data_IF_259805715909
#
_entry.id   IF_259805715909
#
_cell.length_a   1.000
_cell.length_b   1.000
_cell.length_c   1.000
_cell.angle_alpha   90.00
_cell.angle_beta   90.00
_cell.angle_gamma   90.00
#
_symmetry.space_group_name_H-M   'P 1'
#
loop_
_entity.id
_entity.type
_entity.pdbx_description
1 polymer ?
#
# COMPACT_ATOMS: atom_id res chain seq x y z
N UNK A 1 7.99 13.23 22.45
CA UNK A 1 8.57 12.05 21.73
C UNK A 1 9.73 12.73 21.19
N UNK A 2 10.97 12.44 20.80
CA UNK A 2 11.68 12.54 20.08
C UNK A 2 11.46 11.73 18.65
N UNK A 3 11.29 12.72 17.31
CA UNK A 3 11.09 11.93 16.13
C UNK A 3 11.66 10.94 15.55
N UNK A 4 12.92 11.12 16.12
CA UNK A 4 13.63 9.45 15.70
C UNK A 4 13.63 9.23 16.02
N UNK A 5 12.51 8.59 17.21
CA UNK A 5 12.33 7.27 17.50
C UNK A 5 10.80 6.80 16.92
N UNK A 6 10.32 7.15 16.42
CA UNK A 6 8.89 6.67 15.88
C UNK A 6 9.54 5.55 15.19
N UNK A 7 9.92 5.50 13.78
CA UNK A 7 10.46 4.04 13.39
C UNK A 7 11.00 3.09 13.96
N UNK A 8 12.23 3.15 14.74
CA UNK A 8 12.38 2.39 15.99
C UNK A 8 11.56 2.08 16.64
N UNK A 9 10.78 2.20 16.92
CA UNK A 9 9.81 2.25 18.16
C UNK A 9 8.41 1.30 16.85
N UNK A 10 8.07 1.84 15.90
CA UNK A 10 7.25 1.38 15.22
C UNK A 10 7.46 -0.16 14.90
N UNK A 11 8.61 0.02 14.29
CA UNK A 11 10.12 -1.51 14.09
C UNK A 11 9.27 -2.63 15.11
N UNK A 12 9.73 -1.76 15.99
CA UNK A 12 9.90 -2.92 17.32
C UNK A 12 8.80 -3.65 17.97
N UNK A 13 7.52 -2.66 17.86
CA UNK A 13 6.10 -3.47 18.22
C UNK A 13 6.24 -4.26 16.79
N UNK A 14 6.31 -4.04 15.91
CA UNK A 14 5.68 -4.98 15.04
C UNK A 14 6.38 -6.09 14.75
N UNK A 15 7.62 -5.96 14.68
CA UNK A 15 8.95 -7.22 15.15
C UNK A 15 8.27 -8.24 16.10
N UNK A 16 7.58 -7.32 17.83
CA UNK A 16 7.88 -8.60 18.69
C UNK A 16 5.93 -9.81 18.17
N UNK A 17 5.05 -8.24 17.54
CA UNK A 17 3.57 -8.78 16.97
C UNK A 17 3.88 -9.68 16.43
N UNK A 18 4.55 -9.47 14.97
CA UNK A 18 5.16 -10.67 14.05
C UNK A 18 5.87 -11.89 14.29
N UNK A 19 6.36 -11.91 15.47
CA UNK A 19 7.02 -12.94 16.04
C UNK A 19 6.46 -13.65 16.85
N UNK A 20 5.67 -13.23 17.20
CA UNK A 20 3.99 -13.96 18.26
C UNK A 20 3.47 -14.94 17.39
N UNK A 21 3.12 -14.07 15.93
CA UNK A 21 2.41 -14.95 15.21
C UNK A 21 3.29 -15.91 14.26
N UNK A 22 4.29 -15.86 14.19
CA UNK A 22 5.38 -16.63 13.74
C UNK A 22 5.53 -18.03 14.40
N UNK A 23 5.49 -17.74 15.47
CA UNK A 23 5.31 -18.72 16.95
C UNK A 23 4.22 -19.67 16.62
N UNK A 24 2.76 -18.98 16.52
CA UNK A 24 1.82 -19.27 16.67
C UNK A 24 1.34 -20.15 15.50
N UNK A 25 1.83 -19.76 14.14
CA UNK A 25 1.69 -20.19 13.06
C UNK A 25 2.78 -21.83 12.16
N UNK A 26 3.51 -21.25 13.48
CA UNK A 26 4.61 -22.22 13.08
C UNK A 26 4.52 -23.69 13.27
N UNK A 27 3.52 -23.72 14.62
CA UNK A 27 3.07 -24.65 15.46
C UNK A 27 1.68 -25.44 14.75
N UNK A 28 1.04 -24.45 14.12
CA UNK A 28 -0.15 -25.08 13.24
C UNK A 28 0.05 -26.48 12.68
N UNK A 29 -1.07 -26.98 12.39
CA UNK A 29 -1.48 -28.33 11.96
C UNK A 29 -2.66 -27.68 11.04
N UNK A 30 -2.74 -28.22 9.88
CA UNK A 30 -3.89 -28.15 8.45
C UNK A 30 -5.47 -28.16 9.48
N UNK A 31 -6.40 -27.83 9.02
CA UNK A 31 -7.59 -27.70 9.46
C UNK A 31 -7.99 -26.86 11.16
N UNK A 32 -7.26 -26.55 11.65
CA UNK A 32 -6.83 -26.20 12.86
C UNK A 32 -7.57 -24.25 13.35
N UNK A 33 -7.62 -24.06 11.74
CA UNK A 33 -8.72 -23.26 11.89
C UNK A 33 -9.44 -22.89 12.23
N UNK A 34 -9.67 -22.38 13.67
CA UNK A 34 -11.06 -22.11 14.08
C UNK A 34 -11.66 -20.82 13.76
N UNK A 35 -12.80 -20.88 13.91
CA UNK A 35 -13.24 -19.11 13.86
C UNK A 35 -12.51 -18.00 14.17
N UNK A 36 -12.44 -17.24 13.87
CA UNK A 36 -11.86 -16.10 14.19
C UNK A 36 -12.13 -15.64 15.39
N UNK A 37 -11.74 -15.90 16.47
CA UNK A 37 -11.65 -15.28 18.17
C UNK A 37 -12.21 -14.41 18.03
N UNK A 38 -13.36 -13.41 17.84
CA UNK A 38 -13.57 -12.17 18.54
C UNK A 38 -12.58 -11.17 19.33
N UNK A 39 -12.02 -11.83 20.06
CA UNK A 39 -10.65 -11.04 21.00
C UNK A 39 -9.67 -10.47 19.77
N UNK A 40 -9.51 -11.48 18.73
CA UNK A 40 -8.13 -11.04 18.04
C UNK A 40 -8.57 -9.83 17.31
N UNK A 41 -9.81 -9.83 16.63
CA UNK A 41 -10.42 -8.77 15.82
C UNK A 41 -10.58 -7.95 16.82
N UNK A 42 -10.67 -7.89 18.24
CA UNK A 42 -10.83 -6.89 18.62
C UNK A 42 -9.37 -6.16 19.09
N UNK A 43 -8.00 -6.90 19.15
CA UNK A 43 -6.87 -6.51 19.67
C UNK A 43 -6.56 -5.86 18.06
N UNK A 44 -6.97 -6.37 16.75
CA UNK A 44 -6.17 -5.61 15.66
C UNK A 44 -6.85 -4.23 15.62
N UNK A 45 -7.71 -4.29 16.02
CA UNK A 45 -9.04 -2.45 16.37
C UNK A 45 -7.97 -1.99 16.87
N UNK A 46 -7.85 -2.47 18.04
CA UNK A 46 -6.87 -1.51 19.45
C UNK A 46 -5.36 -0.74 18.90
N UNK A 47 -4.74 -1.66 18.12
CA UNK A 47 -3.78 -1.80 17.83
C UNK A 47 -3.63 -0.76 16.22
N UNK A 48 -4.82 -0.62 15.38
CA UNK A 48 -4.88 -0.03 14.39
C UNK A 48 -5.52 1.61 14.85
N UNK A 49 -5.97 1.82 16.15
CA UNK A 49 -6.68 3.36 17.35
C UNK A 49 -5.39 3.71 17.09
N UNK A 50 -4.19 2.55 17.86
CA UNK A 50 -3.30 3.25 18.49
C UNK A 50 -2.17 3.62 17.63
N UNK A 51 -1.85 2.77 16.66
CA UNK A 51 -1.57 3.46 15.78
C UNK A 51 -1.53 4.66 14.77
N UNK A 52 -2.85 4.85 14.74
CA UNK A 52 -3.59 6.07 14.45
C UNK A 52 -3.09 7.27 15.33
N UNK A 53 -3.26 6.87 16.70
CA UNK A 53 -2.68 8.51 17.65
C UNK A 53 -1.40 8.42 17.54
N UNK A 54 -0.56 7.40 17.69
CA UNK A 54 0.95 7.26 17.81
C UNK A 54 1.66 8.09 16.27
N UNK A 55 0.88 7.63 15.11
CA UNK A 55 1.30 8.63 13.83
C UNK A 55 0.86 9.40 13.41
N UNK A 56 -0.87 9.84 13.95
CA UNK A 56 -1.09 10.85 13.68
C UNK A 56 -0.83 12.15 14.49
N UNK A 57 0.11 12.14 16.19
CA UNK A 57 0.24 12.87 16.50
C UNK A 57 1.54 13.10 16.57
N UNK A 58 2.10 12.40 15.67
CA UNK A 58 3.56 13.19 15.35
C UNK A 58 4.42 14.42 15.24
N UNK A 59 5.25 14.53 15.84
CA UNK A 59 5.56 15.98 15.96
C UNK A 59 6.28 16.33 14.25
N UNK A 60 6.21 17.99 14.18
CA UNK A 60 6.49 18.86 13.07
C UNK A 60 7.77 18.34 13.27
N UNK A 61 9.00 17.56 12.17
CA UNK A 61 10.34 17.05 12.12
C UNK A 61 10.55 17.18 10.53
N UNK A 62 11.73 17.44 10.70
CA UNK A 62 12.05 17.50 9.10
C UNK A 62 12.24 16.03 8.78
N UNK A 63 12.75 15.13 9.64
CA UNK A 63 12.71 13.29 9.19
C UNK A 63 11.41 13.00 8.54
N UNK A 64 10.65 13.70 9.10
CA UNK A 64 9.53 13.82 8.37
C UNK A 64 8.90 14.91 7.01
N UNK A 65 9.72 14.61 6.26
CA UNK A 65 9.43 15.42 4.72
C UNK A 65 8.28 16.36 4.28
N UNK A 66 7.46 15.09 4.07
CA UNK A 66 5.85 15.86 3.23
C UNK A 66 5.15 16.20 4.35
N UNK A 67 5.54 15.85 6.08
CA UNK A 67 5.00 16.20 7.34
C UNK A 67 5.11 17.84 7.41
N UNK A 68 6.43 18.11 7.12
CA UNK A 68 6.66 19.53 6.97
C UNK A 68 6.12 20.75 6.26
N UNK A 69 6.44 20.02 5.01
CA UNK A 69 5.51 20.58 3.78
C UNK A 69 4.01 20.75 3.89
N UNK A 70 3.18 19.78 4.63
CA UNK A 70 1.38 20.31 4.92
C UNK A 70 1.89 21.08 6.57
N UNK A 71 2.84 21.30 7.40
CA UNK A 71 2.51 22.27 8.16
C UNK A 71 2.95 23.53 7.50
N UNK A 72 3.67 23.39 6.72
CA UNK A 72 3.49 24.61 6.52
C UNK A 72 2.63 25.05 5.16
N UNK A 73 1.69 24.30 4.74
CA UNK A 73 0.47 24.65 3.39
C UNK A 73 -0.32 24.97 4.81
N UNK A 74 -0.28 24.64 5.80
CA UNK A 74 -1.52 24.53 6.51
C UNK A 74 -1.54 26.30 7.32
N UNK A 75 0.02 26.29 7.70
CA UNK A 75 0.13 27.67 8.31
C UNK A 75 -0.01 28.90 7.47
N UNK A 76 -0.49 28.44 6.00
CA UNK A 76 -0.66 29.61 5.08
C UNK A 76 -2.12 29.66 5.08
N UNK A 77 -2.78 28.66 4.69
CA UNK A 77 -4.47 28.31 4.37
C UNK A 77 -4.97 28.67 5.76
N UNK A 78 -4.28 28.66 7.20
CA UNK A 78 -4.92 29.15 8.54
C UNK A 78 -5.71 30.41 8.59
N UNK A 79 -6.71 30.33 9.10
CA UNK A 79 -7.82 31.42 9.59
C UNK A 79 -8.23 31.83 8.07
N UNK A 80 -8.04 31.65 6.98
CA UNK A 80 -8.44 32.30 5.59
C UNK A 80 -9.87 31.65 5.34
N UNK A 81 -11.18 32.54 4.79
CA UNK A 81 -11.98 31.73 4.17
C UNK A 81 -11.86 30.22 3.29
N UNK A 82 -12.91 29.64 3.89
CA UNK A 82 -13.16 28.33 3.30
C UNK A 82 -13.71 29.05 1.50
N UNK A 83 -12.81 27.85 0.60
CA UNK A 83 -13.82 27.85 -0.69
C UNK A 83 -13.42 26.84 -1.22
N UNK A 84 -14.48 26.27 -1.56
CA UNK A 84 -14.25 24.75 -2.53
C UNK A 84 -13.54 24.77 -3.91
N UNK A 85 -12.63 24.82 -3.96
CA UNK A 85 -11.37 24.32 -5.16
C UNK A 85 -12.34 23.32 -6.07
N UNK A 86 -12.95 23.96 -6.55
CA UNK A 86 -13.74 22.72 -7.97
C UNK A 86 -12.60 22.49 -8.85
N UNK A 87 -11.13 22.79 -9.51
CA UNK A 87 -10.52 22.51 -9.93
C UNK A 87 -9.38 21.98 -9.16
N UNK A 88 -9.53 21.72 -7.91
CA UNK A 88 -8.57 20.86 -7.53
C UNK A 88 -8.15 19.41 -7.98
N UNK A 89 -6.49 19.24 -7.93
CA UNK A 89 -6.41 18.07 -8.71
C UNK A 89 -6.64 16.72 -7.77
N UNK A 90 -6.79 16.52 -6.27
CA UNK A 90 -6.96 15.72 -5.39
C UNK A 90 -8.38 16.34 -5.29
N UNK A 91 -9.06 16.56 -5.38
CA UNK A 91 -10.45 17.18 -4.60
C UNK A 91 -11.08 16.76 -3.59
N UNK A 92 -11.12 15.44 -3.22
CA UNK A 92 -11.80 15.53 -1.44
C UNK A 92 -10.40 15.67 -1.11
N UNK A 93 -8.95 15.37 -1.00
CA UNK A 93 -8.37 15.67 0.01
C UNK A 93 -7.71 17.12 0.21
N UNK A 94 -7.34 17.76 -0.87
CA UNK A 94 -7.44 19.13 -0.99
C UNK A 94 -8.48 20.40 -0.33
N UNK A 95 -9.57 19.97 -0.81
CA UNK A 95 -10.74 20.42 -0.08
C UNK A 95 -10.84 20.29 1.33
N UNK A 96 -10.59 18.73 2.03
CA UNK A 96 -10.17 18.83 3.17
C UNK A 96 -9.52 18.96 3.99
N UNK A 97 -8.39 19.53 3.50
CA UNK A 97 -7.10 20.10 4.13
C UNK A 97 -7.43 21.70 4.06
N UNK A 98 -8.05 22.01 3.18
CA UNK A 98 -8.07 23.28 2.76
C UNK A 98 -9.53 23.87 4.18
N UNK A 99 -10.35 23.24 4.33
CA UNK A 99 -11.35 23.38 5.35
C UNK A 99 -11.02 22.97 6.49
N UNK A 100 -10.09 22.05 7.05
CA UNK A 100 -9.23 22.16 8.03
C UNK A 100 -8.89 22.87 8.56
N UNK A 101 -7.59 23.68 7.87
CA UNK A 101 -7.00 25.06 7.87
C UNK A 101 -7.71 26.11 8.37
N UNK A 102 -9.03 25.80 7.29
CA UNK A 102 -9.87 27.88 7.55
C UNK A 102 -10.52 27.60 9.10
N UNK A 103 -11.00 26.17 9.32
CA UNK A 103 -11.50 26.17 10.71
C UNK A 103 -10.69 26.36 11.66
N UNK A 104 -9.23 26.25 11.64
CA UNK A 104 -8.22 26.40 12.89
C UNK A 104 -8.31 25.15 14.00
N UNK A 105 -8.22 24.02 13.21
CA UNK A 105 -8.67 23.12 13.68
C UNK A 105 -7.59 21.98 14.06
N UNK A 106 -5.86 22.68 13.39
CA UNK A 106 -4.96 22.72 13.98
C UNK A 106 -4.07 21.20 12.77
N UNK A 107 -3.28 21.17 11.98
CA UNK A 107 -2.23 20.43 11.60
C UNK A 107 -2.68 18.72 12.06
N UNK A 108 -2.45 19.12 13.44
CA UNK A 108 -2.03 17.57 14.45
C UNK A 108 -3.46 16.54 13.56
N UNK A 109 -4.90 18.04 13.87
CA UNK A 109 -5.90 17.13 13.73
C UNK A 109 -6.27 16.37 12.71
N UNK A 110 -5.46 17.28 10.94
CA UNK A 110 -5.23 16.90 10.29
C UNK A 110 -4.57 15.50 9.96
N UNK A 111 -3.36 15.10 10.15
CA UNK A 111 -2.66 14.15 10.59
C UNK A 111 -3.24 13.14 11.39
N UNK A 112 -3.99 13.38 12.15
CA UNK A 112 -5.14 12.45 12.96
C UNK A 112 -6.09 11.50 12.47
N UNK A 113 -7.02 12.59 11.30
CA UNK A 113 -8.03 12.27 10.09
C UNK A 113 -7.26 11.15 9.30
N UNK A 114 -6.35 11.44 8.18
CA UNK A 114 -5.81 10.78 7.61
C UNK A 114 -4.67 9.40 7.79
N UNK A 115 -4.62 9.50 8.89
CA UNK A 115 -3.54 8.52 10.03
C UNK A 115 -4.32 7.30 10.17
N UNK A 116 -6.23 8.16 10.61
CA UNK A 116 -6.92 7.04 11.05
C UNK A 116 -7.85 6.15 9.56
N UNK A 117 -7.71 7.11 8.39
CA UNK A 117 -8.04 6.77 7.12
C UNK A 117 -7.08 5.65 6.81
N UNK A 118 -6.13 5.76 7.05
CA UNK A 118 -5.16 4.83 7.05
C UNK A 118 -4.79 3.20 7.67
N UNK A 119 -4.94 3.87 9.06
CA UNK A 119 -4.65 2.31 9.78
C UNK A 119 -6.05 1.82 9.93
N UNK A 120 -7.30 2.71 10.55
CA UNK A 120 -8.48 2.00 10.53
C UNK A 120 -8.96 1.43 9.63
N UNK A 121 -9.01 2.14 8.35
CA UNK A 121 -9.26 1.96 7.07
C UNK A 121 -8.70 0.65 6.50
N UNK A 122 -7.51 0.52 6.96
CA UNK A 122 -6.43 -1.25 6.79
C UNK A 122 -7.07 -2.13 7.14
N UNK A 123 -7.11 -1.99 8.60
CA UNK A 123 -8.14 -2.44 9.30
C UNK A 123 -9.28 -3.32 8.82
N UNK A 124 -10.03 -2.41 8.34
CA UNK A 124 -11.50 -2.39 8.26
C UNK A 124 -11.35 -3.41 6.63
N UNK A 125 -10.46 -3.22 5.69
CA UNK A 125 -10.95 -3.82 4.45
C UNK A 125 -9.72 -5.04 5.00
N UNK A 126 -8.65 -5.22 6.06
CA UNK A 126 -7.69 -6.61 5.97
C UNK A 126 -9.17 -7.50 6.67
N UNK A 127 -10.31 -6.75 7.48
CA UNK A 127 -11.38 -7.54 8.18
C UNK A 127 -12.07 -8.41 7.16
N UNK A 128 -12.42 -7.64 6.40
CA UNK A 128 -13.43 -7.90 5.01
C UNK A 128 -12.73 -8.77 4.20
N UNK A 129 -11.52 -8.75 3.71
CA UNK A 129 -10.60 -9.69 3.12
C UNK A 129 -10.62 -10.74 3.58
N UNK A 130 -9.94 -10.91 5.08
CA UNK A 130 -9.48 -11.86 5.55
C UNK A 130 -10.46 -12.36 7.15
N UNK A 131 -11.54 -12.21 7.13
CA UNK A 131 -12.62 -12.52 8.49
C UNK A 131 -11.67 -13.63 9.61
N UNK A 132 -11.42 -14.97 8.73
CA UNK A 132 -10.99 -16.00 9.42
C UNK A 132 -9.63 -15.77 10.20
N UNK A 133 -8.63 -14.75 10.08
CA UNK A 133 -7.67 -13.68 10.80
C UNK A 133 -7.65 -12.26 10.35
N UNK A 134 -7.87 -11.66 10.88
CA UNK A 134 -7.62 -9.92 10.57
C UNK A 134 -6.77 -10.15 11.37
N UNK A 135 -6.07 -10.73 12.29
CA UNK A 135 -4.83 -9.89 13.29
C UNK A 135 -3.61 -9.96 12.58
N UNK A 136 -3.09 -11.58 11.83
CA UNK A 136 -1.76 -11.51 11.22
C UNK A 136 -2.28 -10.67 9.73
N UNK A 137 -3.52 -10.83 9.13
CA UNK A 137 -3.40 -10.14 7.94
C UNK A 137 -2.74 -8.19 8.27
N UNK A 138 -3.42 -8.03 9.07
CA UNK A 138 -3.42 -6.56 9.35
C UNK A 138 -1.51 -6.30 9.79
N UNK A 139 -1.23 -7.36 10.77
CA UNK A 139 0.64 -7.19 11.13
C UNK A 139 0.93 -7.41 9.75
N UNK A 140 0.89 -8.30 8.67
CA UNK A 140 1.83 -8.44 7.52
C UNK A 140 1.58 -6.89 6.51
N UNK A 141 0.63 -6.46 6.92
CA UNK A 141 0.33 -4.77 6.18
C UNK A 141 1.45 -4.11 7.20
N UNK A 142 1.00 -4.06 8.17
CA UNK A 142 2.58 -3.17 8.88
C UNK A 142 3.76 -3.62 9.03
N UNK A 143 3.92 -4.70 8.95
CA UNK A 143 5.36 -5.14 8.41
C UNK A 143 5.86 -4.59 6.68
N UNK A 144 4.88 -4.53 6.11
CA UNK A 144 5.37 -4.11 4.68
C UNK A 144 6.01 -2.61 4.78
N UNK A 145 7.03 -2.63 3.91
CA UNK A 145 8.25 -1.94 3.55
C UNK A 145 7.65 -0.45 3.52
N UNK A 146 6.64 -0.08 2.91
CA UNK A 146 5.97 1.13 2.26
C UNK A 146 5.72 1.78 3.65
N UNK A 147 4.28 1.21 4.27
CA UNK A 147 3.50 1.40 5.58
C UNK A 147 3.88 2.39 6.32
N UNK A 148 5.02 2.40 6.56
CA UNK A 148 5.83 3.69 7.86
C UNK A 148 5.89 4.88 6.75
N UNK A 149 6.41 4.82 5.77
CA UNK A 149 6.58 6.29 4.95
C UNK A 149 5.40 6.49 4.17
N UNK A 150 3.99 5.56 4.01
CA UNK A 150 3.10 5.74 3.74
C UNK A 150 2.14 6.45 5.02
N UNK A 151 2.50 6.31 6.09
CA UNK A 151 1.91 6.48 7.58
C UNK A 151 2.61 8.35 7.65
N UNK A 152 3.85 8.59 6.88
CA UNK A 152 4.93 10.11 7.71
C UNK A 152 4.70 10.60 6.48
N UNK A 153 5.39 10.65 5.47
CA UNK A 153 5.33 10.90 4.12
C UNK A 153 4.29 10.97 3.16
N UNK A 154 4.02 10.03 2.54
CA UNK A 154 3.40 9.47 1.65
C UNK A 154 1.96 9.60 2.29
N UNK A 155 1.58 10.25 2.85
CA UNK A 155 0.42 9.96 3.56
C UNK A 155 -0.90 10.00 2.63
N UNK A 156 -0.85 11.44 1.82
CA UNK A 156 -2.20 11.52 0.45
C UNK A 156 -2.11 9.81 -0.11
N UNK A 157 -1.10 9.20 -0.54
CA UNK A 157 -0.84 8.25 -1.39
C UNK A 157 -1.14 7.21 -0.50
N UNK A 158 -0.86 6.90 0.65
CA UNK A 158 -1.42 6.16 1.32
C UNK A 158 -2.92 6.10 2.13
N UNK A 159 -3.64 7.08 2.48
CA UNK A 159 -4.89 6.91 2.66
C UNK A 159 -5.31 6.50 1.10
N UNK A 160 -5.12 6.76 0.07
CA UNK A 160 -6.07 6.60 -1.55
C UNK A 160 -5.77 4.91 -1.65
N UNK A 161 -4.50 4.55 -1.20
CA UNK A 161 -4.25 3.32 -1.59
C UNK A 161 -4.98 2.38 -0.36
N UNK A 162 -5.21 2.69 0.82
CA UNK A 162 -6.31 1.85 2.25
C UNK A 162 -7.43 2.01 1.32
N UNK A 163 -7.95 3.31 0.87
CA UNK A 163 -9.38 3.48 0.26
C UNK A 163 -9.47 2.57 -0.89
N UNK A 164 -9.00 2.31 -1.76
CA UNK A 164 -8.57 1.26 -2.87
C UNK A 164 -8.64 -0.22 -2.10
N UNK A 165 -8.07 -0.52 -1.37
CA UNK A 165 -8.02 -1.83 -1.02
C UNK A 165 -9.51 -2.34 -0.42
N UNK A 166 -10.36 -0.88 0.50
CA UNK A 166 -11.65 -1.22 0.78
C UNK A 166 -12.47 -1.40 -0.86
N UNK A 167 -12.24 -0.46 -1.87
CA UNK A 167 -12.95 -0.78 -2.96
C UNK A 167 -12.46 -2.00 -3.32
N UNK A 168 -11.62 -2.62 -3.48
CA UNK A 168 -11.46 -4.28 -3.88
C UNK A 168 -12.11 -5.50 -2.88
N UNK A 169 -12.30 -5.12 -1.76
CA UNK A 169 -13.03 -5.58 -0.50
C UNK A 169 -14.62 -5.77 -1.00
N UNK A 170 -15.08 -4.65 -1.79
CA UNK A 170 -16.27 -4.67 -2.68
C UNK A 170 -16.61 -4.80 -3.24
N UNK A 171 -15.85 -5.60 -4.36
CA UNK A 171 -16.11 -6.43 -5.71
C UNK A 171 -17.01 -6.86 -6.19
N UNK A 172 -17.79 -7.55 -5.59
CA UNK A 172 -18.79 -8.05 -5.48
C UNK A 172 -20.51 -7.08 -5.15
N UNK A 173 -20.38 -5.92 -4.64
CA UNK A 173 -21.02 -5.14 -4.71
C UNK A 173 -20.51 -4.08 -5.69
N UNK A 174 -20.42 -3.69 -6.87
CA UNK A 174 -20.01 -2.89 -7.64
C UNK A 174 -20.34 -1.51 -7.50
N UNK A 175 -21.62 -1.31 -6.61
CA UNK A 175 -21.76 0.28 -6.44
C UNK A 175 -21.03 0.82 -5.26
N UNK A 176 -20.91 0.44 -4.17
CA UNK A 176 -20.09 0.24 -3.13
C UNK A 176 -18.92 0.12 -3.89
N UNK A 177 -18.30 -0.39 -4.39
CA UNK A 177 -16.59 -0.54 -4.70
C UNK A 177 -16.62 0.82 -5.88
N UNK A 178 -17.81 1.26 -6.80
CA UNK A 178 -17.30 2.14 -7.63
C UNK A 178 -17.43 3.56 -7.10
N UNK A 179 -18.11 4.03 -5.64
CA UNK A 179 -17.66 5.07 -4.91
C UNK A 179 -16.81 4.96 -4.12
N UNK A 180 -16.38 3.87 -3.86
CA UNK A 180 -15.04 4.00 -2.95
C UNK A 180 -13.66 3.84 -4.12
N UNK A 181 -14.28 4.09 -5.43
CA UNK A 181 -13.03 4.22 -6.55
C UNK A 181 -12.87 6.05 -6.57
N UNK A 182 -14.60 6.41 -6.43
CA UNK A 182 -14.80 7.52 -6.82
C UNK A 182 -13.34 8.02 -5.70
N UNK A 183 -14.04 8.14 -4.12
CA UNK A 183 -13.61 8.26 -2.99
C UNK A 183 -11.90 8.40 -3.20
N UNK A 184 -11.10 6.99 -3.56
CA UNK A 184 -9.70 6.86 -3.73
C UNK A 184 -9.45 7.92 -4.77
N UNK A 185 -9.92 8.35 -5.49
CA UNK A 185 -9.46 9.35 -7.14
C UNK A 185 -9.53 10.86 -6.53
N UNK A 186 -10.45 11.00 -5.82
CA UNK A 186 -10.84 12.02 -4.68
C UNK A 186 -9.66 12.36 -4.00
N UNK A 187 -8.90 11.44 -3.14
CA UNK A 187 -7.98 11.56 -2.47
C UNK A 187 -6.37 11.82 -2.88
N UNK A 188 -6.14 10.91 -4.26
CA UNK A 188 -4.80 11.10 -5.43
C UNK A 188 -5.29 10.70 -6.54
N UNK A 189 -4.78 11.81 -7.12
CA UNK A 189 -4.89 11.72 -8.58
C UNK A 189 -3.87 10.48 -9.54
N UNK A 190 -3.31 9.84 -8.83
CA UNK A 190 -2.03 8.83 -9.62
C UNK A 190 -2.95 7.40 -8.86
N UNK A 191 -4.16 7.18 -8.34
CA UNK A 191 -4.67 6.46 -8.38
C UNK A 191 -5.95 5.49 -9.43
N UNK A 192 -5.97 6.99 -10.13
CA UNK A 192 -6.07 6.41 -11.90
C UNK A 192 -5.41 5.09 -12.46
N UNK A 193 -4.24 4.72 -12.03
CA UNK A 193 -3.75 3.60 -12.68
C UNK A 193 -4.40 2.76 -11.76
N UNK A 194 -4.31 2.33 -10.61
CA UNK A 194 -4.88 1.34 -10.02
C UNK A 194 -6.39 0.94 -10.52
N UNK A 195 -6.98 2.10 -10.55
CA UNK A 195 -8.43 2.04 -11.11
C UNK A 195 -8.60 1.49 -12.09
N UNK A 196 -7.46 1.58 -13.18
CA UNK A 196 -7.49 1.36 -14.60
C UNK A 196 -7.34 0.01 -14.64
N UNK A 197 -6.46 -0.64 -13.89
CA UNK A 197 -6.16 -2.11 -13.48
C UNK A 197 -7.26 -2.75 -12.67
N UNK A 198 -8.20 -2.33 -11.96
CA UNK A 198 -9.27 -2.64 -11.07
C UNK A 198 -10.33 -3.03 -12.71
N UNK A 199 -10.38 -1.91 -13.28
CA UNK A 199 -11.71 -2.03 -14.34
C UNK A 199 -11.14 -3.13 -15.54
N UNK A 200 -9.81 -3.46 -16.06
CA UNK A 200 -9.47 -3.83 -16.82
C UNK A 200 -9.41 -5.79 -16.56
N UNK A 201 -8.90 -5.74 -15.15
CA UNK A 201 -9.24 -6.95 -14.66
C UNK A 201 -10.41 -7.63 -14.13
N UNK A 202 -11.28 -6.42 -14.03
CA UNK A 202 -12.78 -6.59 -13.88
C UNK A 202 -13.55 -7.75 -15.27
N UNK A 203 -13.33 -6.86 -16.45
CA UNK A 203 -13.54 -7.42 -17.60
C UNK A 203 -12.85 -8.79 -17.96
N UNK A 204 -11.15 -8.46 -17.94
CA UNK A 204 -10.89 -9.72 -18.52
C UNK A 204 -9.94 -10.51 -17.25
N UNK A 205 -10.61 -11.69 -17.06
CA UNK A 205 -10.26 -12.35 -16.32
C UNK A 205 -9.31 -13.25 -15.91
N UNK A 206 -8.39 -13.49 -16.80
CA UNK A 206 -7.38 -14.36 -17.49
C UNK A 206 -5.95 -14.18 -17.02
N UNK A 207 -5.89 -14.34 -15.69
CA UNK A 207 -4.83 -14.30 -15.14
C UNK A 207 -3.53 -14.40 -15.41
N UNK A 208 -2.91 -15.45 -16.57
CA UNK A 208 -1.85 -16.08 -17.55
C UNK A 208 -1.36 -15.30 -18.04
N UNK A 209 -2.57 -14.16 -18.82
CA UNK A 209 -2.19 -12.87 -19.39
C UNK A 209 -1.08 -11.64 -18.63
N UNK A 210 -1.92 -11.48 -17.72
CA UNK A 210 -1.24 -11.01 -16.45
C UNK A 210 0.32 -11.03 -16.13
N UNK A 211 0.57 -12.56 -15.76
CA UNK A 211 2.09 -13.02 -15.99
C UNK A 211 2.36 -12.60 -17.14
N UNK A 212 2.25 -12.61 -17.97
CA UNK A 212 3.03 -12.54 -19.14
C UNK A 212 3.46 -11.08 -19.45
N UNK A 213 2.46 -10.40 -19.36
CA UNK A 213 2.50 -8.79 -19.20
C UNK A 213 3.29 -8.51 -18.16
N UNK A 214 3.29 -8.57 -17.10
CA UNK A 214 4.25 -8.40 -15.70
C UNK A 214 5.80 -9.13 -16.93
N UNK A 215 6.41 -10.22 -16.73
CA UNK A 215 7.10 -10.99 -17.39
C UNK A 215 7.81 -9.93 -19.03
N UNK A 216 7.03 -9.70 -19.61
CA UNK A 216 7.39 -8.82 -20.77
C UNK A 216 8.37 -7.50 -20.04
N UNK A 217 7.13 -6.44 -19.48
CA UNK A 217 7.61 -5.52 -18.61
C UNK A 217 8.82 -5.23 -17.95
N UNK A 218 8.92 -6.57 -17.22
CA UNK A 218 10.41 -6.79 -16.34
C UNK A 218 11.43 -6.96 -17.14
N UNK A 219 11.47 -7.77 -18.39
CA UNK A 219 12.41 -8.11 -19.49
C UNK A 219 12.68 -6.23 -20.02
N UNK A 220 11.89 -5.62 -20.82
CA UNK A 220 11.54 -4.57 -21.20
C UNK A 220 12.31 -3.41 -20.03
N UNK A 221 12.44 -3.12 -18.95
CA UNK A 221 12.71 -2.70 -17.57
C UNK A 221 14.59 -2.98 -17.69
N UNK A 222 14.28 -4.67 -17.65
CA UNK A 222 16.13 -4.98 -17.26
C UNK A 222 16.81 -4.29 -18.98
N UNK A 223 16.34 -3.84 -20.19
CA UNK A 223 16.73 -3.95 -21.11
C UNK A 223 16.64 -2.11 -21.43
N UNK A 224 16.27 -1.75 -20.61
CA UNK A 224 16.68 -0.23 -20.49
C UNK A 224 15.78 0.93 -21.27
N UNK A 225 14.46 0.34 -21.64
CA UNK A 225 13.40 0.62 -22.59
C UNK A 225 12.97 1.85 -22.20
N UNK A 226 13.36 3.13 -22.29
CA UNK A 226 12.81 4.01 -21.94
C UNK A 226 11.33 4.98 -22.50
N UNK A 227 10.87 4.07 -23.66
CA UNK A 227 9.68 4.72 -24.44
C UNK A 227 8.52 4.47 -23.52
N UNK A 228 8.50 3.88 -22.98
CA UNK A 228 6.91 4.22 -22.21
C UNK A 228 7.20 4.89 -21.32
N UNK A 229 8.16 5.61 -20.36
CA UNK A 229 8.48 6.41 -19.53
C UNK A 229 8.15 7.78 -20.54
N UNK A 230 8.68 8.35 -21.30
CA UNK A 230 8.04 9.30 -22.26
C UNK A 230 6.75 9.21 -22.96
N UNK A 231 6.50 8.10 -23.03
CA UNK A 231 4.62 7.99 -23.26
C UNK A 231 3.81 8.29 -22.50
N UNK A 232 4.09 7.95 -21.58
CA UNK A 232 3.49 8.29 -20.24
C UNK A 232 3.46 9.36 -19.63
N UNK A 233 4.59 9.71 -19.58
CA UNK A 233 5.00 11.47 -19.74
C UNK A 233 4.15 12.43 -20.29
N UNK A 234 3.92 12.15 -21.65
CA UNK A 234 3.24 12.64 -22.58
C UNK A 234 1.33 13.20 -22.12
N UNK A 235 1.37 11.61 -21.34
CA UNK A 235 -0.38 11.73 -20.81
C UNK A 235 -0.68 12.28 -19.42
N UNK A 236 0.63 12.28 -18.71
CA UNK A 236 0.22 12.83 -17.45
C UNK A 236 0.26 14.36 -17.33
N UNK A 237 -0.49 15.07 -16.39
CA UNK A 237 -0.37 16.10 -16.03
C UNK A 237 1.09 16.37 -15.81
N UNK A 238 1.68 17.93 -15.74
CA UNK A 238 2.71 18.72 -15.28
C UNK A 238 3.64 18.17 -14.29
N UNK A 239 2.55 17.92 -13.31
CA UNK A 239 3.12 17.03 -11.78
C UNK A 239 3.69 15.60 -12.23
N UNK A 240 2.79 14.66 -12.80
CA UNK A 240 3.14 13.81 -13.17
C UNK A 240 4.10 13.61 -14.64
N UNK A 241 4.49 14.22 -15.33
CA UNK A 241 5.56 13.93 -16.40
C UNK A 241 6.70 14.91 -15.71
N UNK A 242 6.93 15.70 -14.93
CA UNK A 242 7.96 15.94 -14.08
C UNK A 242 8.51 14.98 -13.40
N UNK A 243 8.18 14.33 -12.53
CA UNK A 243 8.47 12.65 -11.74
C UNK A 243 9.44 12.21 -12.84
N UNK A 244 8.65 11.59 -14.47
CA UNK A 244 8.55 10.80 -15.55
C UNK A 244 10.33 11.60 -16.41
N UNK A 245 10.03 12.58 -16.20
CA UNK A 245 11.33 13.22 -16.98
C UNK A 245 12.36 14.28 -16.09
N UNK A 246 11.87 14.30 -15.17
CA UNK A 246 13.35 15.26 -14.81
C UNK A 246 14.36 13.90 -14.57
N UNK A 247 15.85 14.67 -14.76
CA UNK A 247 16.96 13.98 -14.71
C UNK A 247 17.71 14.73 -14.07
N UNK A 248 18.37 14.21 -13.24
CA UNK A 248 19.72 14.99 -12.27
C UNK A 248 19.53 16.13 -11.38
N UNK A 249 18.34 15.75 -10.57
CA UNK A 249 18.19 16.58 -9.28
C UNK A 249 18.81 16.15 -8.19
N UNK A 250 19.64 16.65 -7.40
CA UNK A 250 20.22 16.19 -6.50
C UNK A 250 19.27 16.02 -4.70
N UNK A 251 18.34 14.90 -5.40
CA UNK A 251 17.07 14.36 -4.00
C UNK A 251 18.22 13.64 -3.48
N UNK A 252 19.52 12.54 -3.54
CA UNK A 252 20.11 12.00 -2.76
C UNK A 252 19.79 10.33 -2.67
N UNK A 253 18.22 10.57 -3.73
CA UNK A 253 18.06 8.78 -3.33
C UNK A 253 18.69 7.94 -4.78
N UNK A 254 18.79 6.94 -4.61
CA UNK A 254 19.47 5.84 -6.04
C UNK A 254 18.44 6.02 -7.21
N UNK A 255 18.98 6.26 -7.92
CA UNK A 255 18.62 6.70 -9.89
C UNK A 255 19.10 5.01 -10.03
N UNK A 256 18.32 4.75 -10.97
CA UNK A 256 18.30 3.74 -12.07
C UNK A 256 17.51 2.32 -11.58
N UNK A 257 18.05 1.67 -12.57
CA UNK A 257 17.54 -0.14 -12.23
C UNK A 257 17.40 -0.67 -10.32
N UNK A 258 16.47 -0.67 -9.92
CA UNK A 258 16.08 -0.72 -8.58
C UNK A 258 15.89 -2.25 -8.64
N UNK A 259 17.36 -2.92 -8.89
CA UNK A 259 16.96 -4.73 -8.27
C UNK A 259 16.24 -4.87 -7.08
N UNK A 260 16.43 -3.96 -5.70
CA UNK A 260 15.61 -4.46 -4.78
C UNK A 260 14.52 -4.33 -4.54
N UNK A 261 14.21 -3.29 -5.28
CA UNK A 261 12.42 -3.02 -5.37
C UNK A 261 11.97 -4.15 -6.38
N UNK A 262 12.53 -4.27 -7.56
CA UNK A 262 12.04 -5.58 -8.43
C UNK A 262 11.94 -6.81 -7.22
N UNK A 263 13.37 -7.44 -6.63
CA UNK A 263 13.09 -8.40 -5.60
C UNK A 263 11.95 -8.45 -4.86
N UNK A 264 11.64 -6.93 -3.95
CA UNK A 264 10.82 -7.30 -3.28
C UNK A 264 9.39 -7.15 -4.27
N UNK A 265 9.05 -6.78 -5.35
CA UNK A 265 8.01 -6.72 -6.07
C UNK A 265 7.53 -8.13 -6.16
N UNK A 266 8.68 -8.95 -6.73
CA UNK A 266 8.23 -10.23 -7.03
C UNK A 266 7.91 -10.92 -6.56
N UNK A 267 7.89 -10.80 -4.94
CA UNK A 267 7.46 -11.96 -3.98
C UNK A 267 5.45 -12.21 -4.21
N UNK A 268 4.63 -12.12 -4.25
CA UNK A 268 3.45 -11.95 -4.31
C UNK A 268 3.33 -12.46 -5.93
N UNK A 269 4.17 -12.08 -6.97
CA UNK A 269 4.03 -12.45 -8.30
C UNK A 269 4.46 -14.09 -7.99
N UNK A 270 5.47 -14.50 -7.29
CA UNK A 270 5.70 -15.87 -7.10
C UNK A 270 5.21 -16.76 -6.71
N UNK A 271 4.38 -16.27 -5.30
CA UNK A 271 3.72 -16.96 -4.28
C UNK A 271 2.04 -16.95 -5.19
N UNK A 272 1.72 -15.92 -6.44
CA UNK A 272 0.88 -16.36 -7.11
C UNK A 272 1.02 -17.01 -7.96
N UNK A 273 2.32 -17.49 -8.60
CA UNK A 273 2.57 -18.19 -9.80
C UNK A 273 2.74 -19.54 -8.88
N UNK A 274 2.98 -19.97 -7.59
CA UNK A 274 2.92 -20.85 -7.69
C UNK A 274 1.64 -21.42 -6.77
N UNK A 275 1.05 -20.46 -6.14
CA UNK A 275 -0.65 -20.80 -6.34
C UNK A 275 -1.55 -21.31 -7.66
N UNK A 276 -1.47 -20.58 -8.35
CA UNK A 276 -1.94 -20.47 -9.53
C UNK A 276 -1.43 -21.67 -9.89
N UNK A 277 -0.48 -21.73 -10.59
CA UNK A 277 0.19 -22.76 -11.23
C UNK A 277 0.46 -24.34 -10.80
N UNK A 278 1.28 -24.20 -9.67
CA UNK A 278 1.52 -25.21 -8.96
C UNK A 278 0.57 -25.99 -8.21
N UNK A 279 -0.36 -25.06 -7.52
CA UNK A 279 -1.43 -25.59 -6.36
C UNK A 279 -2.63 -26.02 -7.18
N UNK A 280 -2.69 -25.39 -8.55
CA UNK A 280 -3.72 -25.45 -9.26
C UNK A 280 -5.11 -24.57 -8.39
N UNK A 281 -5.02 -23.39 -7.58
CA UNK A 281 -5.93 -22.55 -6.54
C UNK A 281 -6.82 -21.55 -7.84
N UNK A 282 -7.91 -22.01 -7.68
CA UNK A 282 -8.57 -21.52 -8.59
C UNK A 282 -10.12 -20.38 -7.98
N UNK A 283 -9.27 -19.32 -7.25
CA UNK A 283 -9.98 -18.09 -6.34
C UNK A 283 -10.39 -16.82 -7.35
N UNK A 284 -11.50 -16.82 -7.58
CA UNK A 284 -12.23 -15.30 -8.59
C UNK A 284 -12.07 -14.31 -7.82
N UNK A 285 -11.66 -14.33 -6.31
CA UNK A 285 -11.11 -12.94 -5.40
C UNK A 285 -9.38 -13.35 -5.58
N UNK A 286 -8.90 -13.75 -5.72
CA UNK A 286 -7.33 -14.28 -5.61
C UNK A 286 -7.00 -13.91 -7.22
N UNK A 287 -7.37 -14.08 -8.11
CA UNK A 287 -6.98 -13.67 -9.18
C UNK A 287 -7.44 -12.53 -9.66
N UNK A 288 -8.40 -12.14 -9.15
CA UNK A 288 -8.61 -10.64 -9.28
C UNK A 288 -7.83 -9.80 -8.85
N UNK A 289 -7.76 -10.16 -7.47
CA UNK A 289 -6.50 -8.89 -6.82
C UNK A 289 -5.06 -9.34 -6.88
N UNK A 290 -5.01 -10.46 -7.61
CA UNK A 290 -3.21 -10.69 -8.22
C UNK A 290 -3.20 -9.81 -9.45
N UNK A 291 -4.02 -10.09 -10.22
CA UNK A 291 -4.33 -9.67 -11.43
C UNK A 291 -4.26 -7.93 -11.80
N UNK A 292 -4.56 -7.43 -10.56
CA UNK A 292 -4.80 -5.77 -10.52
C UNK A 292 -3.26 -5.64 -10.11
N UNK A 293 -2.68 -6.16 -9.03
CA UNK A 293 -1.23 -6.12 -8.58
C UNK A 293 -0.45 -6.02 -9.95
N UNK A 294 -0.59 -7.33 -10.34
CA UNK A 294 0.42 -7.75 -11.79
C UNK A 294 0.43 -6.52 -12.80
N UNK A 295 -1.03 -6.24 -12.90
CA UNK A 295 -0.63 -4.78 -14.06
C UNK A 295 0.05 -3.42 -13.43
N UNK A 296 -0.80 -3.24 -12.31
CA UNK A 296 -0.25 -2.08 -11.64
C UNK A 296 1.28 -2.42 -11.67
N UNK A 297 2.04 -3.40 -10.76
CA UNK A 297 3.16 -3.51 -10.85
C UNK A 297 3.96 -3.15 -12.36
N UNK A 298 3.25 -3.88 -13.37
CA UNK A 298 4.30 -3.70 -14.59
C UNK A 298 4.05 -2.58 -14.86
N UNK A 299 3.42 -1.58 -14.98
CA UNK A 299 3.18 -0.21 -15.22
C UNK A 299 4.57 0.32 -14.40
N UNK A 300 4.49 0.08 -13.15
CA UNK A 300 6.03 0.65 -12.44
C UNK A 300 7.07 0.43 -13.00
N UNK A 301 7.26 -0.95 -13.54
CA UNK A 301 8.37 -1.54 -14.24
C UNK A 301 8.80 -0.62 -15.71
N UNK A 302 7.79 -0.55 -16.38
CA UNK A 302 7.92 0.61 -17.46
C UNK A 302 8.45 1.85 -17.49
N UNK A 303 8.34 2.32 -15.90
CA UNK A 303 8.82 3.47 -15.51
C UNK A 303 9.44 3.53 -14.30
N UNK A 304 10.83 2.35 -14.20
CA UNK A 304 11.17 2.18 -13.24
C UNK A 304 12.42 3.54 -13.10
N UNK A 305 12.67 3.97 -14.04
CA UNK A 305 13.98 4.82 -13.87
C UNK A 305 13.63 5.99 -13.79
N UNK A 306 12.47 6.54 -13.54
CA UNK A 306 11.74 7.40 -13.37
C UNK A 306 12.22 8.48 -12.04
N UNK A 307 12.58 9.71 -11.81
CA UNK A 307 12.65 10.06 -10.33
C UNK A 307 11.31 9.87 -9.19
N UNK A 308 11.88 9.48 -7.93
CA UNK A 308 11.25 9.26 -7.33
C UNK A 308 9.59 7.92 -7.35
N UNK A 309 10.90 6.68 -8.12
CA UNK A 309 10.16 5.53 -8.47
C UNK A 309 9.43 4.73 -7.29
N UNK A 310 9.76 5.32 -5.96
CA UNK A 310 9.20 4.40 -5.12
C UNK A 310 7.55 5.07 -5.15
N UNK A 311 7.42 6.13 -5.68
CA UNK A 311 6.02 6.78 -5.26
C UNK A 311 5.20 5.91 -6.47
N UNK A 312 5.49 5.84 -7.37
CA UNK A 312 5.15 4.88 -8.45
C UNK A 312 5.21 3.15 -8.37
N UNK A 313 5.80 2.91 -7.57
CA UNK A 313 6.05 1.32 -7.18
C UNK A 313 4.70 1.26 -5.88
N UNK A 314 4.35 2.37 -5.50
CA UNK A 314 4.42 2.41 -3.76
C UNK A 314 2.75 1.89 -4.78
N UNK A 315 1.95 2.13 -5.62
CA UNK A 315 0.44 2.24 -6.20
C UNK A 315 0.36 0.69 -6.03
N UNK A 316 1.17 -0.30 -6.59
CA UNK A 316 1.19 -1.82 -6.38
C UNK A 316 1.34 -2.34 -4.91
N UNK A 317 2.20 -1.57 -4.30
CA UNK A 317 2.51 -1.90 -2.77
C UNK A 317 1.61 -1.69 -2.03
N UNK A 318 0.74 -1.06 -2.23
CA UNK A 318 -0.53 -1.28 -1.06
C UNK A 318 -1.39 -2.49 -1.08
N UNK A 319 -1.20 -3.26 -2.40
CA UNK A 319 -1.75 -4.44 -2.41
C UNK A 319 -1.42 -5.38 -2.26
N UNK A 320 0.35 -5.09 -2.37
CA UNK A 320 0.68 -6.34 -1.97
C UNK A 320 0.70 -7.15 -0.92
N UNK A 321 0.87 -6.82 0.61
CA UNK A 321 0.35 -8.16 1.40
C UNK A 321 -1.02 -8.70 1.31
N UNK A 322 -2.08 -8.27 0.79
CA UNK A 322 -2.99 -8.89 0.62
C UNK A 322 -2.66 -10.29 -0.14
N UNK A 323 -2.12 -9.25 -1.91
CA UNK A 323 -1.79 -10.99 -2.88
C UNK A 323 -0.76 -12.12 -2.14
N UNK A 324 0.23 -11.14 -0.94
CA UNK A 324 1.40 -12.60 -0.56
C UNK A 324 0.67 -13.27 0.07
N UNK A 325 -0.18 -13.22 1.23
CA UNK A 325 -0.89 -14.01 2.42
C UNK A 325 -2.05 -14.69 1.71
N UNK A 326 -3.49 -13.88 0.89
CA UNK A 326 -4.43 -14.34 0.76
C UNK A 326 -4.33 -16.16 0.27
N UNK A 327 -3.47 -16.45 -0.53
CA UNK A 327 -3.71 -18.19 -0.66
C UNK A 327 -3.71 -19.24 0.81
N UNK A 328 -3.21 -18.51 1.58
CA UNK A 328 -2.51 -18.98 2.78
C UNK A 328 -4.23 -19.02 3.97
N UNK A 329 -4.97 -18.15 3.79
CA UNK A 329 -5.96 -17.32 4.67
C UNK A 329 -7.26 -17.84 4.40
N UNK A 330 -7.39 -17.89 3.17
CA UNK A 330 -8.37 -17.54 3.01
C UNK A 330 -8.96 -18.82 1.72
N UNK A 331 -8.23 -19.13 1.61
CA UNK A 331 -7.65 -20.51 0.59
C UNK A 331 -6.82 -21.70 1.44
N UNK A 332 -7.83 -23.10 0.64
CA UNK A 332 -7.35 -24.97 0.70
C UNK A 332 -5.95 -25.02 0.15
N UNK A 333 -4.87 -24.65 0.03
CA UNK A 333 -4.12 -24.62 -0.40
C UNK A 333 -2.84 -25.64 -0.19
N UNK A 334 -3.17 -26.62 1.03
CA UNK A 334 -2.41 -27.16 1.50
C UNK A 334 -2.33 -27.66 2.80
N UNK A 335 -1.87 -29.16 2.98
CA UNK A 335 -1.50 -29.04 4.59
C UNK A 335 -0.76 -28.26 5.37
N UNK A 336 0.31 -27.60 4.71
CA UNK A 336 1.87 -26.74 5.15
C UNK A 336 1.46 -25.75 5.15
N UNK A 337 0.56 -24.85 4.63
CA UNK A 337 -0.26 -23.87 4.47
C UNK A 337 0.05 -22.71 5.32
N UNK A 338 -0.09 -23.07 6.46
CA UNK A 338 0.05 -21.99 8.17
C UNK A 338 1.94 -22.27 8.41
N UNK A 339 2.84 -23.32 8.02
CA UNK A 339 3.95 -22.88 8.24
C UNK A 339 4.87 -22.45 7.33
N UNK A 340 4.15 -22.55 5.93
CA UNK A 340 4.64 -21.52 4.90
C UNK A 340 4.18 -20.20 5.16
N UNK A 341 2.97 -19.54 5.58
CA UNK A 341 2.41 -18.78 6.33
C UNK A 341 3.34 -18.17 7.18
N UNK A 342 3.99 -18.62 8.04
CA UNK A 342 4.54 -18.20 8.57
C UNK A 342 6.17 -17.48 8.31
N UNK A 343 6.60 -18.55 7.80
CA UNK A 343 8.06 -18.18 6.83
C UNK A 343 7.58 -16.89 6.17
N UNK A 344 6.49 -16.95 5.19
CA UNK A 344 6.30 -15.83 4.38
C UNK A 344 6.25 -14.02 4.99
N UNK A 345 5.50 -14.41 6.08
CA UNK A 345 5.39 -13.33 7.63
C UNK A 345 6.79 -12.78 7.61
N UNK A 346 7.58 -13.86 7.87
CA UNK A 346 8.94 -13.23 8.75
C UNK A 346 9.79 -12.78 7.72
N UNK A 347 9.75 -13.36 6.80
CA UNK A 347 10.48 -12.98 5.19
C UNK A 347 10.31 -11.92 5.31
N UNK A 348 8.86 -11.15 4.81
CA UNK A 348 8.55 -10.23 4.45
C UNK A 348 8.68 -8.70 5.48
N UNK A 349 9.05 -9.72 6.81
CA UNK A 349 9.25 -8.47 7.72
C UNK A 349 11.03 -8.50 7.64
N UNK A 350 11.36 -9.34 7.53
CA UNK A 350 12.96 -9.54 7.56
C UNK A 350 13.82 -8.57 6.48
N UNK A 351 12.69 -8.21 5.29
CA UNK A 351 13.18 -7.69 4.59
C UNK A 351 12.75 -6.32 4.86
N UNK A 352 11.79 -5.97 5.32
CA UNK A 352 11.30 -4.44 5.95
C UNK A 352 12.89 -4.57 6.79
N UNK A 353 12.92 -4.80 8.31
CA UNK A 353 14.26 -4.81 8.41
C UNK A 353 15.33 -4.30 7.88
N UNK A 354 16.06 -5.36 7.25
CA UNK A 354 17.18 -5.15 6.35
C UNK A 354 17.17 -3.46 5.33
N UNK A 355 16.13 -3.28 4.91
CA UNK A 355 16.08 -2.09 4.33
C UNK A 355 16.30 -0.89 4.78
N UNK A 356 15.31 -0.63 5.87
CA UNK A 356 15.75 0.51 7.04
C UNK A 356 16.56 0.56 7.65
N UNK A 357 17.28 -0.80 8.66
CA UNK A 357 18.39 -0.78 9.25
C UNK A 357 19.67 -0.99 9.04
N UNK A 358 19.60 -1.90 7.51
CA UNK A 358 21.19 -2.08 7.21
C UNK A 358 21.34 -1.30 6.05
N UNK A 359 20.46 -0.96 5.19
CA UNK A 359 20.76 -0.66 3.53
C UNK A 359 20.49 0.75 3.81
N UNK A 360 19.32 1.52 3.96
CA UNK A 360 19.44 3.24 4.49
C UNK A 360 20.05 3.70 6.04
#
# INVERSE_FOLDING_TARGET
MSANLYLPLYLTIVTILTLGQYVYYKRRVYGALVVESHGKTVLSLALAVILTFFIGLRPAAYIFVDTMNYVLDYNVMEGNYFVVDYNATNYLFDNLFAWIASEQLGYSFFFLVIAAIYFCGTWFACKRLFPSDTWVAFLTFLAAFSTFSYGTNGIKAGAAATLFLIAISYRNNIVIAALMLFVTLGFHHSMIMPIAAFVATYFYKNVKVYFGVWFICLLMAAAHITFFQELFAGYSDEGGASYLTSSGTSWGGKEGFRIDFVIYSSMPVLIGYWAIFKRGLRSVMYEFILSIYLLTNSVWMLCMYANFTNRIAYLSWGIYPVVLIYPFLNEKIGTRQYKILANVIILHLAFTLFMEIIYY
#
